data_IF_127923041870
#
_entry.id   IF_127923041870
#
_cell.length_a   1.000
_cell.length_b   1.000
_cell.length_c   1.000
_cell.angle_alpha   90.00
_cell.angle_beta   90.00
_cell.angle_gamma   90.00
#
_symmetry.space_group_name_H-M   'P 1'
#
loop_
_entity.id
_entity.type
_entity.pdbx_description
1 polymer ?
#
# COMPACT_ATOMS: atom_id res chain seq x y z
N UNK A 1 21.61 -16.00 3.17
CA UNK A 1 20.60 -14.91 3.86
C UNK A 1 19.25 -14.93 2.90
N UNK A 2 19.45 -14.24 1.32
CA UNK A 2 18.48 -13.62 0.67
C UNK A 2 17.28 -15.12 0.40
N UNK A 3 17.68 -16.08 0.27
CA UNK A 3 16.87 -17.45 -0.19
C UNK A 3 16.31 -17.63 1.11
N UNK A 4 16.49 -17.67 2.23
CA UNK A 4 16.35 -17.84 3.81
C UNK A 4 15.05 -17.21 3.94
N UNK A 5 15.36 -16.02 4.11
CA UNK A 5 14.48 -14.80 3.63
C UNK A 5 13.37 -14.75 2.85
N UNK A 6 13.81 -14.99 1.62
CA UNK A 6 12.49 -15.09 0.71
C UNK A 6 11.64 -16.59 1.15
N UNK A 7 12.22 -17.73 1.72
CA UNK A 7 11.50 -18.71 2.19
C UNK A 7 10.49 -18.76 3.38
N UNK A 8 10.91 -17.60 4.36
CA UNK A 8 10.58 -17.22 5.65
C UNK A 8 9.59 -16.61 5.50
N UNK A 9 9.77 -15.85 3.94
CA UNK A 9 8.31 -14.83 3.85
C UNK A 9 7.07 -15.00 3.27
N UNK A 10 7.79 -16.38 2.00
CA UNK A 10 6.72 -17.26 1.35
C UNK A 10 5.76 -17.90 2.40
N UNK A 11 6.91 -18.38 3.35
CA UNK A 11 6.14 -19.46 4.56
C UNK A 11 5.05 -18.73 5.45
N UNK A 12 5.44 -17.38 5.58
CA UNK A 12 4.73 -16.25 6.44
C UNK A 12 3.27 -16.01 5.67
N UNK A 13 3.46 -15.62 4.63
CA UNK A 13 2.80 -15.42 3.14
C UNK A 13 1.18 -16.33 3.06
N UNK A 14 1.77 -17.57 2.97
CA UNK A 14 0.68 -18.76 3.09
C UNK A 14 0.24 -19.16 4.49
N UNK A 15 0.51 -19.03 5.24
CA UNK A 15 0.12 -19.14 6.72
C UNK A 15 -1.09 -17.93 6.53
N UNK A 16 -0.72 -16.91 6.19
CA UNK A 16 -1.77 -15.99 6.53
C UNK A 16 -2.92 -16.21 5.15
N UNK A 17 -2.75 -16.96 3.68
CA UNK A 17 -4.07 -17.36 2.88
C UNK A 17 -4.70 -18.25 3.49
N UNK A 18 -3.72 -19.40 3.93
CA UNK A 18 -4.57 -20.49 4.24
C UNK A 18 -5.51 -20.52 5.43
N UNK A 19 -5.79 -19.87 6.50
CA UNK A 19 -6.77 -19.88 7.32
C UNK A 19 -7.97 -19.15 6.46
N UNK A 20 -7.97 -18.65 5.43
CA UNK A 20 -9.61 -18.13 4.79
C UNK A 20 -9.71 -19.62 3.54
N UNK A 21 -8.79 -20.30 3.44
CA UNK A 21 -9.23 -21.79 2.54
C UNK A 21 -10.45 -22.56 3.39
N UNK A 22 -10.10 -22.59 4.39
CA UNK A 22 -11.18 -23.45 5.53
C UNK A 22 -11.65 -23.29 6.12
N UNK A 23 -12.56 -22.06 5.53
CA UNK A 23 -13.58 -21.44 6.35
C UNK A 23 -15.09 -21.37 5.71
N UNK A 24 -15.40 -21.94 4.20
CA UNK A 24 -16.24 -22.14 3.68
C UNK A 24 -17.49 -22.67 4.79
N UNK A 25 -18.20 -22.04 5.40
CA UNK A 25 -19.07 -22.18 5.81
C UNK A 25 -20.05 -20.57 6.84
N UNK A 26 -21.08 -20.25 6.49
CA UNK A 26 -21.27 -18.79 6.92
C UNK A 26 -21.38 -18.82 8.33
N UNK A 27 -21.16 -17.05 8.77
CA UNK A 27 -21.11 -16.97 10.19
C UNK A 27 -19.80 -16.18 10.41
N UNK A 28 -19.37 -14.87 11.45
CA UNK A 28 -18.48 -13.79 11.23
C UNK A 28 -17.28 -14.29 10.93
N UNK A 29 -16.82 -14.90 10.30
CA UNK A 29 -15.71 -15.14 9.84
C UNK A 29 -15.41 -14.25 8.71
N UNK A 30 -16.58 -13.92 8.22
CA UNK A 30 -16.51 -13.22 6.72
C UNK A 30 -16.15 -11.87 7.19
N UNK A 31 -16.57 -11.39 8.19
CA UNK A 31 -16.46 -9.80 8.54
C UNK A 31 -14.69 -9.61 8.80
N UNK A 32 -14.26 -10.74 9.58
CA UNK A 32 -13.37 -10.83 10.11
C UNK A 32 -11.69 -11.00 9.04
N UNK A 33 -12.25 -11.85 7.56
CA UNK A 33 -11.80 -11.94 6.64
C UNK A 33 -11.43 -10.72 5.76
N UNK A 34 -12.60 -9.76 5.62
CA UNK A 34 -12.49 -8.45 5.24
C UNK A 34 -11.80 -7.44 5.73
N UNK A 35 -12.24 -7.45 7.33
CA UNK A 35 -10.79 -6.81 8.08
C UNK A 35 -9.90 -6.37 7.66
N UNK A 36 -9.37 -8.33 7.75
CA UNK A 36 -7.84 -8.08 7.85
C UNK A 36 -7.36 -7.97 5.84
N UNK A 37 -8.13 -8.38 5.25
CA UNK A 37 -7.73 -7.77 3.96
C UNK A 37 -7.88 -7.12 3.16
N UNK A 38 -8.74 -5.39 3.94
CA UNK A 38 -8.55 -4.21 4.31
C UNK A 38 -7.48 -3.56 5.12
N UNK A 39 -7.35 -4.36 5.82
CA UNK A 39 -5.96 -3.79 6.64
C UNK A 39 -4.28 -4.16 6.08
N UNK A 40 -4.18 -5.36 5.40
CA UNK A 40 -3.04 -5.82 4.45
C UNK A 40 -3.30 -4.73 3.72
N UNK A 41 -3.88 -4.72 2.74
CA UNK A 41 -3.87 -4.17 1.37
C UNK A 41 -3.58 -2.61 1.53
N UNK A 42 -4.44 -2.08 2.64
CA UNK A 42 -3.71 -0.88 3.08
C UNK A 42 -2.50 -0.49 3.47
N UNK A 43 -1.81 -1.42 4.63
CA UNK A 43 -0.71 -1.49 4.70
C UNK A 43 0.45 -1.35 3.90
N UNK A 44 -0.09 -2.60 3.07
CA UNK A 44 1.36 -2.49 1.51
C UNK A 44 1.23 -1.61 0.84
N UNK A 45 0.02 -0.94 0.72
CA UNK A 45 0.14 -0.05 -0.42
C UNK A 45 0.69 1.48 0.16
N UNK A 46 0.76 1.79 1.60
CA UNK A 46 0.57 3.09 2.17
C UNK A 46 2.46 2.22 2.17
N UNK A 47 3.07 1.59 2.77
CA UNK A 47 4.67 1.18 2.61
C UNK A 47 4.96 1.15 1.86
N UNK A 48 4.56 0.90 0.41
CA UNK A 48 5.12 1.39 -0.98
C UNK A 48 5.13 2.38 -1.43
N UNK A 49 3.85 3.49 -1.22
CA UNK A 49 3.62 4.58 -1.76
C UNK A 49 5.12 5.56 -0.31
N UNK A 50 5.13 5.35 0.60
CA UNK A 50 5.81 5.91 1.44
C UNK A 50 7.49 5.90 0.92
N UNK A 51 7.82 4.67 1.18
CA UNK A 51 8.64 4.43 0.28
C UNK A 51 9.57 5.23 -0.83
N UNK A 52 8.52 5.02 -1.98
CA UNK A 52 8.11 5.94 -3.08
C UNK A 52 8.48 7.54 -2.75
N UNK A 53 8.16 8.08 -2.18
CA UNK A 53 7.95 9.53 -1.72
C UNK A 53 8.70 9.94 -1.60
N UNK A 54 9.43 9.12 -0.11
CA UNK A 54 10.74 9.16 0.30
C UNK A 54 11.91 9.20 -0.11
N UNK A 55 12.18 8.84 -1.13
CA UNK A 55 13.13 9.04 -2.65
C UNK A 55 12.49 9.65 -3.40
N UNK A 56 11.78 10.09 -3.83
CA UNK A 56 11.65 11.44 -4.63
C UNK A 56 11.87 12.54 -3.70
N UNK A 57 11.14 12.90 -2.38
CA UNK A 57 11.77 14.28 -1.73
C UNK A 57 13.00 14.08 -1.68
N UNK A 58 13.66 13.20 -1.20
CA UNK A 58 15.43 13.06 -1.34
C UNK A 58 15.72 13.90 -2.43
N UNK A 59 15.52 13.18 -3.58
CA UNK A 59 16.20 13.64 -4.79
C UNK A 59 15.84 15.15 -5.36
N UNK A 60 14.62 15.47 -4.72
CA UNK A 60 14.11 17.07 -4.70
C UNK A 60 15.36 17.89 -3.88
N UNK A 61 15.48 17.58 -2.83
CA UNK A 61 16.28 18.36 -2.02
C UNK A 61 17.89 18.13 -2.61
N UNK A 62 18.00 16.97 -2.92
CA UNK A 62 19.80 17.13 -3.10
C UNK A 62 19.35 17.94 -4.54
N UNK A 63 18.55 17.88 -5.76
CA UNK A 63 18.52 18.79 -6.37
C UNK A 63 18.97 20.05 -6.11
N UNK A 64 17.69 20.90 -5.41
CA UNK A 64 17.32 21.88 -5.06
C UNK A 64 18.91 22.63 -4.49
N UNK A 65 19.73 21.65 -3.31
CA UNK A 65 20.72 21.73 -2.74
C UNK A 65 21.80 21.88 -3.69
N UNK A 66 22.07 21.88 -4.88
CA UNK A 66 23.02 21.83 -6.21
C UNK A 66 22.03 22.55 -6.82
N UNK A 67 21.23 23.20 -7.21
CA UNK A 67 20.80 24.71 -8.24
C UNK A 67 19.71 24.90 -6.83
N UNK A 68 20.23 26.17 -6.13
CA UNK A 68 19.32 26.59 -5.64
C UNK A 68 17.94 27.80 -6.94
N UNK A 69 18.59 27.89 -7.23
CA UNK A 69 17.93 28.83 -8.47
C UNK A 69 16.69 28.22 -9.85
N UNK A 70 17.06 26.87 -9.23
CA UNK A 70 15.89 25.60 -9.96
C UNK A 70 14.85 25.20 -9.53
N UNK A 71 14.71 25.81 -7.78
CA UNK A 71 14.12 25.24 -6.36
C UNK A 71 12.70 25.28 -6.97
N UNK A 72 12.16 25.95 -7.56
CA UNK A 72 10.51 26.22 -7.65
C UNK A 72 10.42 25.69 -8.71
N UNK A 73 11.05 25.33 -9.92
CA UNK A 73 10.63 24.34 -11.20
C UNK A 73 11.16 23.10 -10.29
N UNK A 74 11.92 22.61 -9.27
CA UNK A 74 11.90 21.04 -9.03
C UNK A 74 10.58 21.11 -7.51
N UNK A 75 10.51 22.14 -7.14
CA UNK A 75 8.99 21.85 -6.20
C UNK A 75 7.78 21.36 -7.14
N UNK A 76 7.47 22.12 -8.23
CA UNK A 76 6.34 22.05 -9.11
C UNK A 76 6.32 20.47 -9.60
N UNK A 77 7.66 19.66 -10.23
CA UNK A 77 7.50 18.87 -10.41
C UNK A 77 7.43 17.03 -9.50
N UNK A 78 8.12 17.72 -8.37
CA UNK A 78 8.43 17.38 -6.91
C UNK A 78 6.69 16.93 -6.94
N UNK A 79 6.13 17.61 -6.73
CA UNK A 79 4.76 17.65 -6.52
C UNK A 79 3.94 16.98 -7.47
N UNK A 80 3.96 17.02 -8.55
CA UNK A 80 3.13 16.26 -9.31
C UNK A 80 3.87 14.70 -9.34
N UNK A 81 4.58 14.29 -9.21
CA UNK A 81 5.21 13.28 -8.60
C UNK A 81 4.29 12.37 -7.96
N UNK A 82 4.76 13.40 -6.64
CA UNK A 82 3.75 13.10 -5.43
C UNK A 82 2.23 12.96 -4.98
N UNK A 83 1.77 13.48 -5.84
CA UNK A 83 0.26 13.37 -6.76
C UNK A 83 0.22 11.96 -7.17
N UNK A 84 0.84 11.46 -8.38
CA UNK A 84 0.61 10.41 -8.61
C UNK A 84 1.32 9.00 -8.32
N UNK A 85 2.50 9.39 -7.12
CA UNK A 85 2.12 8.14 -6.00
C UNK A 85 1.26 8.10 -5.17
N UNK A 86 0.44 9.44 -4.68
CA UNK A 86 -0.13 9.19 -3.97
C UNK A 86 -1.53 8.60 -4.23
N UNK A 87 -1.95 9.06 -5.56
CA UNK A 87 -3.37 8.64 -6.40
C UNK A 87 -2.77 6.72 -5.85
N UNK A 88 -2.06 6.19 -5.85
CA UNK A 88 -2.12 4.58 -6.09
C UNK A 88 -2.80 4.66 -4.29
N UNK A 89 -2.31 4.78 -3.57
CA UNK A 89 -2.87 4.52 -1.68
C UNK A 89 -4.53 4.93 -1.96
N UNK A 90 -4.65 6.35 -2.63
CA UNK A 90 -6.17 6.17 -2.96
C UNK A 90 -7.11 5.72 -3.40
N UNK A 91 -6.43 4.42 -4.42
CA UNK A 91 -6.94 3.67 -5.13
C UNK A 91 -7.06 2.01 -4.31
N UNK A 92 -5.95 2.04 -3.60
CA UNK A 92 -6.35 1.24 -2.35
C UNK A 92 -7.44 1.56 -1.18
N UNK A 93 -7.04 3.03 -0.94
CA UNK A 93 -8.41 3.04 0.11
C UNK A 93 -9.59 3.29 -0.59
N UNK A 94 -9.81 3.67 -1.83
CA UNK A 94 -11.33 2.92 -2.21
C UNK A 94 -11.91 1.73 -2.09
N UNK A 95 -10.74 0.78 -2.92
CA UNK A 95 -11.41 -0.30 -2.75
C UNK A 95 -11.80 -0.59 -1.15
N UNK A 96 -10.98 -0.21 -0.06
CA UNK A 96 -11.25 -0.74 1.19
C UNK A 96 -12.49 -0.14 1.98
N UNK A 97 -12.48 1.29 1.28
CA UNK A 97 -14.25 2.02 1.83
C UNK A 97 -15.01 0.91 0.98
N UNK A 98 -15.13 0.31 -0.51
CA UNK A 98 -16.20 -0.25 -0.93
C UNK A 98 -16.22 -1.57 0.26
N UNK A 99 -15.28 -2.16 0.11
CA UNK A 99 -15.43 -3.58 1.13
C UNK A 99 -16.15 -3.15 2.20
N UNK A 100 -15.83 -2.41 3.08
CA UNK A 100 -16.02 -1.45 4.41
C UNK A 100 -17.50 -1.51 4.37
N UNK A 101 -18.21 -0.59 3.38
CA UNK A 101 -19.27 0.63 3.99
C UNK A 101 -20.23 0.30 2.40
N UNK A 102 -19.69 -0.57 1.40
CA UNK A 102 -20.93 -0.70 0.07
C UNK A 102 -20.09 -2.50 -0.11
N UNK A 103 -20.15 -3.55 0.46
CA UNK A 103 -19.82 -4.70 0.17
C UNK A 103 -20.52 -5.40 -0.71
N UNK A 104 -20.47 -5.35 -2.27
CA UNK A 104 -20.88 -5.81 -3.04
C UNK A 104 -21.55 -7.69 -2.69
N UNK A 105 -20.59 -8.75 -1.87
CA UNK A 105 -20.80 -9.21 -1.86
C UNK A 105 -21.64 -10.19 -0.23
N UNK A 106 -21.72 -9.07 0.70
CA UNK A 106 -22.72 -9.30 2.16
C UNK A 106 -24.02 -8.15 1.68
N UNK A 107 -24.28 -8.66 0.16
CA UNK A 107 -25.93 -7.82 0.72
C UNK A 107 -26.94 -8.96 0.26
#
# INVERSE_FOLDING_TARGET
MRKGILSLLSTVALLFVASSAFAAGADPALASNIAMATAFGMAIAAAGCGIAQGLGLKAACEGTARNPEASGKITVTMLIGLAMIESLAIYALVVNLILLFANPFVG
#
